data_IF_254796323990
#
_entry.id   IF_254796323990
#
_cell.length_a   1.000
_cell.length_b   1.000
_cell.length_c   1.000
_cell.angle_alpha   90.00
_cell.angle_beta   90.00
_cell.angle_gamma   90.00
#
_symmetry.space_group_name_H-M   'P 1'
#
loop_
_entity.id
_entity.type
_entity.pdbx_description
1 polymer ?
#
# COMPACT_ATOMS: atom_id res chain seq x y z
N UNK A 1 7.97 2.78 16.33
CA UNK A 1 8.92 2.28 15.88
C UNK A 1 8.58 2.76 14.01
N UNK A 2 9.82 4.05 13.16
CA UNK A 2 9.27 3.89 12.02
C UNK A 2 10.53 2.93 11.30
N UNK A 3 9.95 2.87 10.35
CA UNK A 3 10.31 1.71 9.35
C UNK A 3 10.41 3.00 8.57
N UNK A 4 11.83 3.06 7.22
CA UNK A 4 11.78 3.99 6.67
C UNK A 4 12.22 3.21 4.96
N UNK A 5 11.41 3.16 4.15
CA UNK A 5 12.02 2.16 3.01
C UNK A 5 12.33 3.18 2.05
N UNK A 6 13.33 3.39 1.46
CA UNK A 6 14.07 3.84 0.37
C UNK A 6 14.45 3.23 -1.00
N UNK A 7 14.23 3.96 -2.08
CA UNK A 7 14.24 3.07 -3.31
C UNK A 7 15.91 3.21 -3.33
N UNK A 8 16.16 1.65 -4.02
CA UNK A 8 17.81 1.89 -4.69
C UNK A 8 17.67 1.49 -5.90
N UNK A 9 16.65 0.66 -6.47
CA UNK A 9 17.14 0.59 -8.22
C UNK A 9 15.74 0.29 -8.32
N UNK A 10 15.67 0.89 -9.79
CA UNK A 10 14.47 0.64 -10.82
C UNK A 10 14.63 -0.10 -12.10
N UNK A 11 14.76 -1.34 -11.95
CA UNK A 11 14.68 -2.51 -13.17
C UNK A 11 13.67 -2.50 -14.08
N UNK A 12 13.87 -2.14 -15.20
CA UNK A 12 12.76 -2.37 -16.45
C UNK A 12 13.19 -3.70 -16.65
N UNK A 13 12.44 -4.75 -16.94
CA UNK A 13 12.29 -5.98 -17.09
C UNK A 13 11.38 -5.76 -19.00
N UNK A 14 12.26 -5.85 -19.98
CA UNK A 14 12.00 -6.14 -21.31
C UNK A 14 10.98 -8.11 -21.03
N UNK A 15 9.74 -7.62 -21.34
CA UNK A 15 9.59 -9.03 -21.50
C UNK A 15 10.07 -9.71 -23.14
N UNK A 16 10.57 -10.70 -22.97
CA UNK A 16 10.58 -11.05 -24.47
C UNK A 16 9.74 -11.72 -24.80
N UNK A 17 9.59 -10.94 -26.33
CA UNK A 17 8.43 -11.77 -27.37
C UNK A 17 9.21 -13.29 -27.33
N UNK A 18 8.26 -13.71 -27.38
CA UNK A 18 7.88 -15.39 -28.25
C UNK A 18 7.93 -14.89 -29.77
N UNK A 19 8.66 -15.22 -30.57
CA UNK A 19 8.52 -15.29 -31.73
C UNK A 19 7.78 -16.83 -32.20
N UNK A 20 6.41 -16.42 -32.20
CA UNK A 20 5.82 -17.97 -32.92
C UNK A 20 6.05 -17.55 -34.67
N UNK A 21 7.02 -18.36 -35.19
CA UNK A 21 7.18 -18.58 -36.39
C UNK A 21 5.50 -19.34 -37.11
N UNK A 22 4.81 -18.26 -37.71
CA UNK A 22 3.35 -19.16 -38.66
C UNK A 22 3.77 -18.83 -40.18
N UNK A 23 4.20 -20.44 -40.75
CA UNK A 23 4.15 -20.91 -41.97
C UNK A 23 3.09 -20.32 -43.03
N UNK A 24 3.49 -19.51 -44.01
CA UNK A 24 2.01 -18.45 -44.80
C UNK A 24 1.88 -19.74 -46.18
N UNK A 25 0.57 -20.41 -45.52
CA UNK A 25 -0.11 -20.89 -47.08
C UNK A 25 -0.50 -20.09 -48.20
N UNK A 26 -0.07 -19.55 -48.74
CA UNK A 26 -0.85 -19.26 -50.15
C UNK A 26 -2.77 -19.59 -50.82
N UNK A 27 -3.46 -18.91 -50.69
CA UNK A 27 -4.66 -19.10 -51.69
C UNK A 27 -5.11 -18.00 -52.13
N UNK A 28 -5.50 -17.88 -53.35
CA UNK A 28 -5.93 -16.72 -54.29
C UNK A 28 -7.06 -16.42 -54.12
N UNK A 29 -7.56 -14.98 -54.78
CA UNK A 29 -8.69 -14.70 -55.27
C UNK A 29 -9.01 -13.55 -54.82
N UNK A 30 -9.51 -12.12 -55.53
CA UNK A 30 -10.63 -10.86 -55.44
C UNK A 30 -11.39 -10.89 -54.03
N UNK A 31 -11.46 -9.79 -53.32
CA UNK A 31 -12.36 -8.85 -53.65
C UNK A 31 -11.95 -7.38 -52.62
N UNK A 32 -12.32 -6.41 -53.41
CA UNK A 32 -11.98 -4.85 -52.58
C UNK A 32 -13.03 -4.59 -50.93
N UNK A 33 -12.31 -4.47 -50.12
CA UNK A 33 -12.91 -3.79 -48.93
C UNK A 33 -11.76 -2.93 -48.12
N UNK A 34 -12.11 -1.59 -47.86
CA UNK A 34 -12.06 -0.10 -47.96
C UNK A 34 -11.72 -1.02 -45.52
N UNK A 35 -10.43 -1.61 -45.01
CA UNK A 35 -10.13 -1.44 -43.60
C UNK A 35 -8.90 -0.90 -43.40
N UNK A 36 -9.31 0.60 -42.67
CA UNK A 36 -8.06 1.36 -41.84
C UNK A 36 -8.23 0.55 -40.65
N UNK A 37 -7.05 -0.32 -41.21
CA UNK A 37 -5.92 -0.72 -40.19
C UNK A 37 -5.43 0.14 -39.19
N UNK A 38 -6.22 0.80 -37.66
CA UNK A 38 -5.45 1.46 -37.04
C UNK A 38 -4.52 0.29 -36.22
N UNK A 39 -3.28 0.70 -36.63
CA UNK A 39 -2.22 -0.17 -35.86
C UNK A 39 -1.84 0.13 -34.43
N UNK A 40 -3.25 -0.77 -33.93
CA UNK A 40 -2.87 -0.36 -32.45
C UNK A 40 -1.24 -1.00 -31.88
N UNK A 41 -0.59 -0.01 -31.53
CA UNK A 41 0.72 -0.49 -31.05
C UNK A 41 0.79 -1.03 -29.37
N UNK A 42 0.90 -1.99 -29.52
CA UNK A 42 0.72 -3.24 -28.16
C UNK A 42 2.26 -2.00 -27.06
N UNK A 43 2.13 -1.60 -26.39
CA UNK A 43 2.75 -0.97 -25.56
C UNK A 43 3.04 -1.94 -24.98
N UNK A 44 4.26 -2.77 -25.15
CA UNK A 44 4.95 -3.40 -24.05
C UNK A 44 4.93 -2.52 -22.63
N UNK A 45 4.32 -3.10 -21.50
CA UNK A 45 4.62 -2.73 -20.51
C UNK A 45 5.49 -3.65 -19.60
N UNK A 46 6.26 -3.29 -19.77
CA UNK A 46 7.55 -3.57 -18.77
C UNK A 46 7.10 -3.52 -17.73
N UNK A 47 7.76 -4.42 -16.62
CA UNK A 47 7.09 -4.84 -15.31
C UNK A 47 8.69 -3.34 -14.87
N UNK A 48 8.16 -2.74 -14.32
CA UNK A 48 9.12 -1.56 -13.63
C UNK A 48 9.50 -2.95 -11.95
N UNK A 49 10.38 -3.25 -11.42
CA UNK A 49 10.69 -3.37 -10.34
C UNK A 49 11.59 -2.78 -9.71
N UNK A 50 11.29 -2.03 -8.60
CA UNK A 50 11.85 -1.16 -7.93
C UNK A 50 12.21 -2.38 -6.79
N UNK A 51 13.47 -2.06 -6.26
CA UNK A 51 14.04 -2.37 -4.97
C UNK A 51 14.54 -1.34 -3.78
N UNK A 52 13.90 -1.80 -2.57
CA UNK A 52 13.84 -0.84 -1.31
C UNK A 52 15.01 -1.54 -0.20
N UNK A 53 15.70 -0.48 0.33
CA UNK A 53 16.63 -0.31 1.09
C UNK A 53 15.44 -0.32 2.28
N UNK A 54 15.47 -0.67 3.63
CA UNK A 54 14.84 -0.31 4.65
C UNK A 54 16.05 0.48 6.05
N UNK A 55 15.30 1.20 6.74
CA UNK A 55 16.48 1.95 7.75
C UNK A 55 15.54 1.70 8.88
N UNK A 56 15.95 1.46 10.08
CA UNK A 56 14.49 1.44 11.56
C UNK A 56 15.02 2.80 12.50
N UNK A 57 13.81 3.64 13.03
CA UNK A 57 14.23 4.35 13.89
C UNK A 57 13.15 4.56 14.70
N UNK A 58 13.85 5.32 15.97
CA UNK A 58 12.44 5.06 17.47
C UNK A 58 12.08 6.87 17.41
N UNK A 59 10.80 7.00 17.21
CA UNK A 59 10.07 8.28 17.49
C UNK A 59 9.44 8.16 18.76
N UNK A 60 9.55 9.52 19.26
CA UNK A 60 8.74 10.11 20.30
C UNK A 60 7.48 10.86 20.52
N UNK A 61 6.45 10.89 21.13
CA UNK A 61 4.87 11.05 21.18
C UNK A 61 5.10 12.21 19.86
N UNK A 62 5.71 13.31 19.80
CA UNK A 62 5.80 14.63 18.89
C UNK A 62 6.31 13.83 17.72
N UNK A 63 6.50 12.70 17.59
CA UNK A 63 7.22 12.61 15.63
C UNK A 63 8.74 12.97 15.74
N UNK A 64 9.21 13.20 16.63
CA UNK A 64 10.39 13.10 16.82
C UNK A 64 11.66 12.32 16.54
N UNK A 65 12.19 12.23 15.82
CA UNK A 65 13.59 11.03 15.60
C UNK A 65 14.34 11.32 16.74
N UNK A 66 14.57 9.95 17.90
CA UNK A 66 15.20 9.78 18.72
C UNK A 66 16.57 9.52 18.16
N UNK A 67 16.86 8.33 17.93
CA UNK A 67 18.03 7.49 17.58
C UNK A 67 17.41 6.46 16.16
N UNK A 68 18.49 6.25 15.30
CA UNK A 68 18.55 4.73 14.45
C UNK A 68 18.17 3.79 15.56
N UNK A 69 17.75 2.50 14.86
CA UNK A 69 17.76 1.33 15.64
C UNK A 69 17.72 -0.05 14.64
N UNK A 70 18.37 -0.91 15.51
CA UNK A 70 18.62 -2.09 14.88
C UNK A 70 17.51 -2.93 14.97
N UNK A 71 16.63 -2.96 14.52
CA UNK A 71 15.45 -3.94 14.48
C UNK A 71 15.34 -5.58 14.23
N UNK A 72 14.85 -6.65 14.83
CA UNK A 72 14.61 -7.68 14.80
C UNK A 72 13.29 -7.98 14.56
N UNK A 73 12.63 -8.87 13.78
CA UNK A 73 11.29 -9.15 14.04
C UNK A 73 10.38 -9.16 14.95
N UNK A 74 11.60 -9.60 15.98
CA UNK A 74 10.71 -9.85 17.44
C UNK A 74 10.33 -9.06 18.22
N UNK A 75 10.78 -7.84 17.66
CA UNK A 75 10.94 -6.22 17.89
C UNK A 75 10.11 -5.47 17.64
N UNK A 76 10.13 -5.68 15.91
CA UNK A 76 8.51 -5.07 15.87
C UNK A 76 7.30 -5.40 16.56
N UNK A 77 7.20 -6.35 16.57
CA UNK A 77 6.17 -7.07 17.64
C UNK A 77 5.89 -6.12 18.80
N UNK A 78 7.00 -5.53 19.55
CA UNK A 78 6.84 -5.55 21.09
C UNK A 78 6.19 -3.55 20.40
N UNK A 79 6.04 -2.65 19.37
CA UNK A 79 6.04 -1.06 18.98
C UNK A 79 4.61 -1.14 18.01
N UNK A 80 3.73 -0.28 18.23
CA UNK A 80 3.63 0.07 17.00
C UNK A 80 4.30 0.58 15.45
N UNK A 81 4.74 0.05 14.46
CA UNK A 81 5.29 0.49 13.11
C UNK A 81 4.52 1.44 12.47
N UNK A 82 5.15 2.00 11.71
CA UNK A 82 4.72 3.11 10.97
C UNK A 82 5.71 3.02 9.78
N UNK A 83 5.17 2.91 9.10
CA UNK A 83 6.05 2.58 6.94
C UNK A 83 6.09 3.99 6.28
N UNK A 84 6.89 4.66 6.05
CA UNK A 84 7.17 6.10 5.17
C UNK A 84 7.58 5.93 4.18
N UNK A 85 7.83 6.03 3.43
CA UNK A 85 8.93 5.77 1.97
C UNK A 85 9.23 7.72 1.70
N UNK A 86 10.30 7.84 1.69
CA UNK A 86 11.38 8.90 1.85
C UNK A 86 12.21 8.61 0.49
N UNK A 87 12.40 9.52 -0.27
CA UNK A 87 13.57 9.67 -1.16
C UNK A 87 15.33 9.22 -0.85
N UNK A 88 15.79 8.77 -1.63
CA UNK A 88 17.39 8.61 -1.49
C UNK A 88 18.04 9.89 -1.33
N UNK A 89 17.40 10.81 -1.36
CA UNK A 89 18.78 12.18 -1.25
C UNK A 89 17.63 12.86 0.47
N UNK A 90 16.94 12.50 0.66
CA UNK A 90 16.50 12.70 2.01
C UNK A 90 17.23 11.88 3.49
N UNK A 91 18.40 12.16 4.09
CA UNK A 91 18.67 11.80 5.20
C UNK A 91 17.97 12.34 6.43
N UNK A 92 17.70 11.19 7.02
CA UNK A 92 16.76 11.26 8.66
C UNK A 92 17.86 11.57 9.56
N UNK A 93 17.83 12.66 10.27
CA UNK A 93 18.28 12.79 11.44
C UNK A 93 18.22 12.54 13.05
N UNK A 94 18.73 12.28 13.68
CA UNK A 94 17.92 12.69 15.27
C UNK A 94 18.05 14.14 15.70
N UNK A 95 16.64 14.34 16.59
CA UNK A 95 16.17 15.52 16.33
C UNK A 95 15.20 15.76 14.95
N UNK A 96 15.13 15.08 14.42
CA UNK A 96 14.22 15.69 13.07
C UNK A 96 12.72 15.33 13.06
N UNK A 97 12.06 16.05 12.81
CA UNK A 97 10.23 15.57 13.27
C UNK A 97 9.86 15.52 11.63
N UNK A 98 9.70 14.14 11.86
CA UNK A 98 8.98 13.52 10.66
C UNK A 98 7.50 13.57 10.29
N UNK A 99 6.63 13.40 11.44
CA UNK A 99 5.46 13.49 11.73
C UNK A 99 5.30 14.52 12.85
N UNK A 100 3.87 15.30 12.64
CA UNK A 100 3.34 15.91 13.61
C UNK A 100 2.81 14.94 15.00
N UNK A 101 2.40 15.70 15.79
CA UNK A 101 1.68 14.90 17.17
C UNK A 101 0.55 14.83 16.90
N UNK A 102 -0.38 15.68 15.73
CA UNK A 102 -1.78 14.75 15.43
C UNK A 102 -1.80 13.68 14.92
N UNK A 103 -0.49 13.52 13.75
CA UNK A 103 -0.87 12.06 12.82
C UNK A 103 -0.23 10.89 13.94
N UNK A 104 0.60 11.31 14.86
CA UNK A 104 0.91 10.29 15.96
C UNK A 104 0.17 9.90 16.54
N UNK A 105 -0.73 10.82 17.17
CA UNK A 105 -2.11 10.59 17.97
C UNK A 105 -3.52 9.69 17.27
N UNK A 106 -3.44 10.21 15.81
CA UNK A 106 -4.25 9.48 14.92
C UNK A 106 -4.00 7.63 14.74
N UNK A 107 -2.19 7.90 14.60
CA UNK A 107 -2.01 6.44 14.50
C UNK A 107 -2.18 5.32 16.10
N UNK A 108 -2.18 5.68 16.55
CA UNK A 108 -2.03 5.42 18.46
C UNK A 108 -3.50 5.17 17.86
N UNK A 109 -4.30 5.74 17.94
CA UNK A 109 -6.14 5.73 17.61
C UNK A 109 -6.45 4.39 16.60
N UNK A 110 -5.72 4.45 15.87
CA UNK A 110 -6.05 2.99 14.82
C UNK A 110 -5.64 1.74 15.43
N UNK A 111 -4.65 1.76 16.18
CA UNK A 111 -4.14 0.00 16.66
C UNK A 111 -4.52 0.40 17.88
N UNK A 112 -5.49 1.60 18.24
CA UNK A 112 -6.38 1.10 20.04
C UNK A 112 -7.45 0.35 19.39
N UNK A 113 -8.31 1.28 17.99
CA UNK A 113 -9.22 1.02 17.89
C UNK A 113 -9.60 -0.20 16.95
N UNK A 114 -9.03 -0.42 16.28
CA UNK A 114 -8.45 -1.75 15.66
C UNK A 114 -8.65 -3.06 16.00
N UNK A 115 -7.81 -3.07 17.50
CA UNK A 115 -7.30 -3.96 18.10
C UNK A 115 -8.79 -4.53 18.93
N UNK A 116 -9.92 -3.64 19.05
CA UNK A 116 -10.66 -3.90 20.57
C UNK A 116 -12.39 -4.23 19.71
N UNK A 117 -12.00 -4.40 17.75
CA UNK A 117 -13.14 -5.10 16.80
C UNK A 117 -13.06 -6.46 17.46
N UNK A 118 -14.66 -6.51 17.42
CA UNK A 118 -15.11 -7.98 17.86
C UNK A 118 -14.41 -8.47 16.71
N UNK A 119 -14.03 -8.58 15.21
CA UNK A 119 -13.80 -9.80 14.50
C UNK A 119 -12.04 -10.18 15.05
N UNK A 120 -11.36 -9.24 16.19
CA UNK A 120 -10.18 -9.77 16.46
C UNK A 120 -9.17 -9.36 15.12
N UNK A 121 -9.27 -8.06 14.50
CA UNK A 121 -8.41 -7.44 13.31
C UNK A 121 -7.10 -7.06 14.32
N UNK A 122 -5.80 -7.28 13.80
CA UNK A 122 -5.04 -6.82 14.62
C UNK A 122 -3.86 -6.32 13.28
N UNK A 123 -3.38 -4.76 13.47
CA UNK A 123 -2.85 -4.21 12.89
C UNK A 123 -1.11 -4.69 13.11
N UNK A 124 -0.37 -4.96 11.74
CA UNK A 124 0.61 -5.05 12.15
C UNK A 124 1.48 -3.41 11.44
N UNK A 125 1.27 -2.70 10.78
CA UNK A 125 1.93 -1.51 10.68
C UNK A 125 1.00 -0.71 10.27
N UNK A 126 1.13 0.65 9.90
CA UNK A 126 0.78 1.81 9.37
C UNK A 126 1.61 2.14 8.43
N UNK A 127 0.93 2.12 7.10
CA UNK A 127 1.69 3.41 5.90
C UNK A 127 1.16 4.63 5.86
N UNK A 128 2.07 5.10 5.93
CA UNK A 128 1.88 6.81 5.55
C UNK A 128 2.83 7.30 4.14
N UNK A 129 1.57 7.75 3.01
CA UNK A 129 2.55 8.69 2.10
C UNK A 129 2.46 10.33 2.21
N UNK A 130 3.71 10.59 2.40
CA UNK A 130 3.63 12.05 2.94
C UNK A 130 3.14 13.01 2.03
N UNK A 131 3.08 12.04 0.51
CA UNK A 131 2.55 13.04 -0.35
C UNK A 131 1.35 13.44 -0.63
N UNK A 132 0.81 12.51 0.47
CA UNK A 132 -0.71 12.28 -0.06
C UNK A 132 -1.27 13.05 1.59
N UNK A 133 -1.56 13.82 1.56
CA UNK A 133 -2.55 14.69 2.82
C UNK A 133 -3.56 13.52 2.96
N UNK A 134 -3.97 13.46 4.47
CA UNK A 134 -5.06 13.37 4.85
C UNK A 134 -5.72 11.81 4.43
N UNK A 135 -4.67 10.49 4.04
CA UNK A 135 -4.79 9.62 3.93
C UNK A 135 -3.80 9.04 4.95
N UNK A 136 -4.16 7.30 4.90
CA UNK A 136 -3.50 6.61 6.09
C UNK A 136 -3.90 5.71 5.15
N UNK A 137 -2.88 4.42 5.31
CA UNK A 137 -3.30 2.86 5.11
C UNK A 137 -3.02 1.88 6.54
N UNK A 138 -4.00 1.24 6.98
CA UNK A 138 -2.91 0.28 8.52
C UNK A 138 -2.96 -0.96 7.36
N UNK A 139 -2.23 -1.64 7.49
CA UNK A 139 -2.11 -3.10 7.03
C UNK A 139 -2.24 -4.04 8.18
N UNK A 140 -2.92 -5.19 8.10
CA UNK A 140 -3.06 -5.85 9.33
C UNK A 140 -2.30 -7.43 9.33
N UNK A 141 -1.88 -8.46 10.59
CA UNK A 141 -1.68 -9.47 10.44
C UNK A 141 -1.64 -10.39 9.60
N UNK A 142 -2.54 -10.61 9.07
CA UNK A 142 -3.20 -11.34 7.43
C UNK A 142 -2.71 -10.59 6.05
N UNK A 143 -2.02 -9.65 6.02
CA UNK A 143 -1.64 -8.95 5.03
C UNK A 143 -2.54 -8.44 4.26
N UNK A 144 -4.03 -7.97 4.77
CA UNK A 144 -5.04 -7.23 3.73
C UNK A 144 -4.72 -5.78 4.34
N UNK A 145 -5.10 -4.75 3.77
CA UNK A 145 -4.90 -2.92 3.65
C UNK A 145 -6.46 -2.82 4.43
N UNK A 146 -6.27 -1.97 5.17
CA UNK A 146 -7.26 -0.56 5.46
C UNK A 146 -7.08 0.61 4.85
N UNK A 147 -7.76 1.56 3.90
CA UNK A 147 -7.73 3.11 3.58
C UNK A 147 -8.26 3.79 4.39
N UNK A 148 -7.52 4.81 5.15
CA UNK A 148 -8.78 5.69 6.00
C UNK A 148 -8.47 6.85 5.51
N UNK A 149 -9.12 7.55 5.45
CA UNK A 149 -9.08 8.95 5.35
C UNK A 149 -9.03 9.83 7.21
N UNK A 150 -8.20 10.70 6.55
CA UNK A 150 -8.27 11.81 8.28
C UNK A 150 -9.50 12.67 8.27
N UNK A 151 -10.14 12.77 6.76
CA UNK A 151 -11.01 13.98 6.83
C UNK A 151 -12.32 13.33 7.53
N UNK A 152 -12.53 12.08 7.91
CA UNK A 152 -13.64 11.04 8.44
C UNK A 152 -12.97 10.67 9.80
N UNK A 153 -14.42 10.83 10.75
CA UNK A 153 -14.15 10.34 11.59
C UNK A 153 -13.48 8.82 11.99
N UNK A 154 -12.41 8.51 12.73
CA UNK A 154 -12.05 7.25 12.78
C UNK A 154 -13.21 5.75 13.43
N UNK A 155 -13.58 6.49 14.45
CA UNK A 155 -15.16 5.61 14.59
C UNK A 155 -16.28 5.06 13.53
N UNK A 156 -16.20 6.08 12.31
CA UNK A 156 -17.27 5.85 11.62
C UNK A 156 -16.23 5.14 10.47
N UNK A 157 -15.41 5.43 10.01
CA UNK A 157 -14.49 4.00 9.58
C UNK A 157 -14.63 2.59 9.95
N UNK A 158 -13.96 2.33 11.01
CA UNK A 158 -14.11 1.40 11.72
C UNK A 158 -15.20 1.03 11.83
N UNK A 159 -16.70 1.44 11.77
CA UNK A 159 -18.09 0.86 11.83
C UNK A 159 -18.08 0.49 10.61
N UNK A 160 -17.82 1.00 10.03
CA UNK A 160 -18.20 0.37 8.02
C UNK A 160 -16.92 -0.58 8.32
N UNK A 161 -16.03 -1.12 8.30
CA UNK A 161 -14.93 -1.94 8.26
C UNK A 161 -15.57 -3.11 9.12
N UNK A 162 -16.38 -2.97 10.09
CA UNK A 162 -17.17 -4.12 10.63
C UNK A 162 -18.17 -4.49 10.54
N UNK A 163 -18.83 -3.52 9.99
CA UNK A 163 -20.30 -4.23 9.20
C UNK A 163 -19.95 -4.93 7.76
N UNK A 164 -18.85 -3.94 6.89
CA UNK A 164 -18.46 -4.94 5.91
C UNK A 164 -17.97 -6.13 6.16
N UNK A 165 -17.15 -6.34 7.24
CA UNK A 165 -16.16 -8.15 7.66
C UNK A 165 -17.52 -8.73 8.44
N UNK A 166 -18.48 -8.46 8.71
CA UNK A 166 -19.46 -9.03 9.10
C UNK A 166 -20.95 -9.19 8.30
N UNK A 167 -20.99 -8.52 7.37
CA UNK A 167 -22.23 -8.46 6.56
C UNK A 167 -21.96 -9.28 5.53
N UNK A 168 -20.60 -8.76 4.38
CA UNK A 168 -20.34 -8.87 3.40
C UNK A 168 -19.23 -9.35 2.60
N UNK A 169 -18.04 -9.23 3.73
CA UNK A 169 -16.98 -10.07 3.20
C UNK A 169 -17.10 -11.93 3.83
N UNK A 170 -17.42 -11.52 5.21
CA UNK A 170 -17.49 -12.87 5.91
C UNK A 170 -15.87 -13.88 5.69
N UNK A 171 -16.81 -14.87 4.88
CA UNK A 171 -15.98 -15.86 4.48
C UNK A 171 -14.55 -15.50 3.49
N UNK A 172 -14.85 -14.60 2.88
CA UNK A 172 -14.29 -14.01 1.90
C UNK A 172 -12.55 -13.35 2.42
N UNK A 173 -12.43 -13.40 3.84
CA UNK A 173 -11.47 -12.31 4.49
C UNK A 173 -10.21 -13.11 4.52
N UNK A 174 -9.85 -14.86 3.85
CA UNK A 174 -9.10 -14.99 3.87
C UNK A 174 -8.07 -14.54 2.35
N UNK A 175 -9.36 -14.26 1.96
CA UNK A 175 -8.48 -13.66 0.17
C UNK A 175 -9.00 -12.32 0.11
N UNK A 176 -9.24 -11.51 1.14
CA UNK A 176 -9.47 -10.12 1.58
C UNK A 176 -7.69 -9.60 0.88
N UNK A 177 -7.55 -8.93 0.23
CA UNK A 177 -6.55 -7.96 -0.36
C UNK A 177 -6.89 -6.23 0.17
N UNK A 178 -7.39 -5.67 -0.05
CA UNK A 178 -7.65 -4.42 0.91
C UNK A 178 -9.21 -4.11 1.21
N UNK A 179 -9.18 -3.12 1.96
CA UNK A 179 -10.81 -2.26 2.34
C UNK A 179 -10.25 -0.58 2.03
N UNK A 180 -11.20 -0.26 1.19
CA UNK A 180 -11.11 1.29 0.87
C UNK A 180 -12.59 1.78 1.66
N UNK A 181 -12.25 3.00 2.67
CA UNK A 181 -13.07 3.33 3.58
C UNK A 181 -13.14 4.98 3.87
N UNK A 182 -12.34 5.48 2.77
CA UNK A 182 -12.12 7.35 2.78
C UNK A 182 -13.41 7.43 2.12
N UNK A 183 -13.97 6.63 1.24
CA UNK A 183 -15.55 7.30 1.06
C UNK A 183 -16.79 7.21 1.66
N UNK A 184 -17.44 8.21 2.33
CA UNK A 184 -17.89 8.41 3.29
C UNK A 184 -18.84 7.18 3.28
N UNK A 185 -19.79 7.11 2.16
CA UNK A 185 -20.87 6.36 2.48
C UNK A 185 -20.74 4.89 1.71
N UNK A 186 -19.68 4.88 1.42
CA UNK A 186 -19.35 3.68 0.32
C UNK A 186 -18.51 2.63 0.69
N UNK A 187 -18.30 1.25 0.80
CA UNK A 187 -16.39 0.68 1.24
C UNK A 187 -16.51 -0.05 -0.55
N UNK A 188 -15.28 -0.21 -0.34
CA UNK A 188 -14.93 -0.53 -1.91
C UNK A 188 -13.53 -1.85 -0.84
N UNK A 189 -13.67 -3.50 -1.56
CA UNK A 189 -12.99 -4.51 -1.26
C UNK A 189 -13.01 -4.98 -2.36
N UNK A 190 -11.44 -5.66 -2.11
CA UNK A 190 -10.86 -6.92 -2.86
C UNK A 190 -10.24 -8.05 -2.75
#
# INVERSE_FOLDING_TARGET
VLRVKIPISITHTKAQAIEEDVEAGQVAGDQVSHNIEDGEEEVEQGEEQISYSEDYYYLDVNGIVVSSAEMSENDLQKFPVIEIEIPDTQKINSRDILLDRETIEFIFSVYRTVSKMPQNVSVAYVKLDLSIADEMTFVTTENWQGMLSTSVSLETQIKKLELALDEKIKDKRATLQYVDLRIKDRVYFK
#
